data_IF_791364697422
#
_entry.id   IF_791364697422
#
_cell.length_a   1.000
_cell.length_b   1.000
_cell.length_c   1.000
_cell.angle_alpha   90.00
_cell.angle_beta   90.00
_cell.angle_gamma   90.00
#
_symmetry.space_group_name_H-M   'P 1'
#
loop_
_entity.id
_entity.type
_entity.pdbx_description
1 polymer ?
#
# COMPACT_ATOMS: atom_id res chain seq x y z
N UNK A 1 11.37 -8.66 -9.31
CA UNK A 1 10.30 -8.23 -10.08
C UNK A 1 9.41 -6.95 -9.19
N UNK A 2 9.93 -5.76 -8.11
CA UNK A 2 9.27 -5.27 -7.57
C UNK A 2 9.31 -3.75 -7.88
N UNK A 3 9.85 -3.40 -8.90
CA UNK A 3 9.89 -2.06 -9.10
C UNK A 3 8.39 -1.38 -9.27
N UNK A 4 7.47 -1.86 -8.80
CA UNK A 4 6.11 -1.34 -9.06
C UNK A 4 5.82 -0.45 -7.55
N UNK A 5 5.81 1.00 -7.54
CA UNK A 5 5.17 1.88 -6.18
C UNK A 5 3.75 1.16 -5.98
N UNK A 6 3.46 0.77 -4.68
CA UNK A 6 2.54 0.20 -3.96
C UNK A 6 1.20 1.17 -4.65
N UNK A 7 0.02 1.03 -4.54
CA UNK A 7 -1.18 1.36 -4.65
C UNK A 7 -1.20 2.68 -3.43
N UNK A 8 -0.84 2.24 -2.36
CA UNK A 8 -1.14 3.16 -1.40
C UNK A 8 -0.09 4.58 -1.78
N UNK A 9 1.44 4.16 -1.82
CA UNK A 9 2.09 5.42 -2.12
C UNK A 9 1.81 6.19 -3.03
N UNK A 10 1.25 5.12 -4.00
CA UNK A 10 0.90 6.05 -5.55
C UNK A 10 -0.42 7.06 -5.48
N UNK A 11 -1.73 6.62 -4.71
CA UNK A 11 -2.65 7.25 -4.67
C UNK A 11 -2.61 8.44 -3.11
N UNK A 12 -2.31 7.31 -2.08
CA UNK A 12 -3.06 7.69 -0.64
C UNK A 12 -1.18 7.55 -0.02
N UNK A 13 -0.50 8.58 0.26
CA UNK A 13 0.72 8.90 0.39
C UNK A 13 0.91 9.00 1.73
N UNK A 14 -0.46 10.13 2.36
CA UNK A 14 -0.73 10.45 3.13
C UNK A 14 -1.35 10.14 4.07
N UNK A 15 -1.97 8.78 3.54
CA UNK A 15 -2.91 8.30 4.43
C UNK A 15 -2.88 7.86 5.72
N UNK A 16 -3.41 8.15 6.78
CA UNK A 16 -2.67 7.66 8.25
C UNK A 16 -4.17 6.18 8.29
N UNK A 17 -4.59 5.86 7.77
CA UNK A 17 -5.44 4.46 7.79
C UNK A 17 -4.54 3.87 8.63
N UNK A 18 -4.85 2.86 9.69
CA UNK A 18 -3.94 1.75 10.86
C UNK A 18 -3.79 0.87 9.56
N UNK A 19 -4.32 0.11 8.65
CA UNK A 19 -4.35 -0.92 8.20
C UNK A 19 -3.32 -1.12 7.27
N UNK A 20 -3.41 -0.01 5.91
CA UNK A 20 -2.86 0.62 4.75
C UNK A 20 -2.43 1.86 4.82
N UNK A 21 -2.23 2.36 5.63
CA UNK A 21 -2.02 3.97 5.58
C UNK A 21 -0.58 4.17 5.98
N UNK A 22 0.34 4.66 4.59
CA UNK A 22 2.04 4.55 4.68
C UNK A 22 2.73 5.65 5.38
N UNK A 23 1.55 6.70 6.09
CA UNK A 23 2.19 7.70 6.92
C UNK A 23 1.17 7.37 8.02
N UNK A 24 1.07 6.28 8.89
CA UNK A 24 0.82 5.65 10.06
C UNK A 24 1.91 5.33 10.57
N UNK A 25 2.78 5.86 11.16
CA UNK A 25 3.64 5.00 11.70
C UNK A 25 3.75 4.29 12.97
N UNK A 26 2.66 4.13 13.58
CA UNK A 26 1.79 3.55 14.46
C UNK A 26 1.01 2.04 13.85
N UNK A 27 0.99 2.11 12.43
CA UNK A 27 -0.01 1.85 11.56
C UNK A 27 0.97 0.17 11.26
N UNK A 28 -0.09 -0.88 10.66
CA UNK A 28 0.36 -2.06 9.83
C UNK A 28 0.99 -2.23 8.52
N UNK A 29 0.67 -1.11 8.15
CA UNK A 29 1.10 -0.42 6.25
C UNK A 29 1.17 -1.46 5.20
N UNK A 30 0.33 -2.45 5.41
CA UNK A 30 -0.52 -3.16 4.07
C UNK A 30 0.34 -2.64 2.86
N UNK A 31 0.98 -3.54 1.87
CA UNK A 31 1.21 -2.58 0.61
C UNK A 31 0.42 -3.82 -0.49
N UNK A 32 -0.65 -2.90 -1.39
CA UNK A 32 -1.14 -3.88 -2.23
C UNK A 32 -0.55 -2.78 -3.94
N UNK A 33 -0.52 -4.06 -4.48
CA UNK A 33 0.03 -3.74 -5.83
C UNK A 33 -1.12 -4.64 -7.00
N UNK A 34 -0.65 -3.49 -8.33
CA UNK A 34 -1.48 -4.27 -9.32
C UNK A 34 -1.90 -5.70 -9.51
N UNK A 35 -2.58 -6.75 -9.84
CA UNK A 35 -2.44 -7.72 -10.29
C UNK A 35 -3.38 -8.77 -10.72
N UNK A 36 -3.10 -8.95 -11.99
CA UNK A 36 -4.22 -9.75 -13.14
C UNK A 36 -5.30 -8.98 -12.88
N UNK A 37 -6.03 -7.85 -13.19
CA UNK A 37 -6.70 -7.13 -12.89
C UNK A 37 -7.86 -6.60 -11.40
N UNK A 38 -6.73 -7.12 -10.40
CA UNK A 38 -7.33 -6.95 -9.03
C UNK A 38 -5.64 -6.60 -8.48
N UNK A 39 -5.65 -6.86 -7.25
CA UNK A 39 -4.76 -6.15 -6.18
C UNK A 39 -4.08 -7.52 -5.36
N UNK A 40 -2.90 -7.65 -5.46
CA UNK A 40 -2.49 -8.25 -4.38
C UNK A 40 -1.67 -7.62 -3.22
N UNK A 41 -2.07 -8.38 -2.09
CA UNK A 41 -1.48 -7.88 -0.86
C UNK A 41 -0.53 -7.92 -0.43
N UNK A 42 0.58 -7.40 -0.21
CA UNK A 42 1.97 -7.58 0.90
C UNK A 42 2.44 -7.33 2.08
N UNK A 43 2.48 -7.98 3.18
CA UNK A 43 2.56 -7.61 4.58
C UNK A 43 4.44 -7.66 4.84
#
# INVERSE_FOLDING_TARGET
MSEMNGVQRTFAPNSICFGCGPANEKGLKIDSYKYEGGLRTEF
#
